data_IF_592934813850
#
_entry.id   IF_592934813850
#
_cell.length_a   1.000
_cell.length_b   1.000
_cell.length_c   1.000
_cell.angle_alpha   90.00
_cell.angle_beta   90.00
_cell.angle_gamma   90.00
#
_symmetry.space_group_name_H-M   'P 1'
#
loop_
_entity.id
_entity.type
_entity.pdbx_description
1 polymer ?
#
# COMPACT_ATOMS: atom_id res chain seq x y z
N UNK A 1 -18.55 -7.34 -9.54
CA UNK A 1 -17.34 -7.06 -10.61
C UNK A 1 -16.95 -7.88 -12.01
N UNK A 2 -16.03 -7.85 -12.95
CA UNK A 2 -15.69 -8.17 -13.64
C UNK A 2 -14.88 -9.10 -13.75
N UNK A 3 -14.10 -10.40 -14.54
CA UNK A 3 -13.16 -11.08 -13.91
C UNK A 3 -12.00 -10.16 -13.67
N UNK A 4 -11.62 -9.60 -14.39
CA UNK A 4 -10.47 -8.67 -14.85
C UNK A 4 -10.50 -7.68 -14.02
N UNK A 5 -11.59 -7.00 -13.09
CA UNK A 5 -11.74 -6.28 -12.15
C UNK A 5 -10.29 -5.69 -11.39
N UNK A 6 -9.35 -6.45 -10.90
CA UNK A 6 -8.12 -6.14 -10.67
C UNK A 6 -7.18 -6.48 -11.81
N UNK A 7 -7.34 -6.62 -12.45
CA UNK A 7 -6.48 -5.76 -13.87
C UNK A 7 -6.43 -4.26 -14.27
N UNK A 8 -8.04 -4.20 -14.14
CA UNK A 8 -8.64 -2.40 -14.10
C UNK A 8 -8.30 -1.48 -13.39
N UNK A 9 -7.92 -2.45 -11.76
CA UNK A 9 -7.38 -1.11 -10.97
C UNK A 9 -5.89 -1.14 -10.79
N UNK A 10 -5.18 -2.05 -11.28
CA UNK A 10 -3.86 -2.06 -11.86
C UNK A 10 -3.52 -0.74 -12.92
N UNK A 11 -4.34 -1.12 -14.04
CA UNK A 11 -4.23 0.18 -15.00
C UNK A 11 -4.74 1.35 -14.64
N UNK A 12 -5.69 1.74 -14.17
CA UNK A 12 -6.38 2.85 -13.75
C UNK A 12 -4.66 3.32 -12.47
N UNK A 13 -4.10 2.43 -11.83
CA UNK A 13 -3.17 3.02 -10.84
C UNK A 13 -1.86 3.27 -12.07
N UNK A 14 -1.23 2.53 -12.93
CA UNK A 14 -0.38 2.49 -13.84
C UNK A 14 -0.43 3.63 -14.16
N UNK A 15 -1.97 3.92 -15.20
CA UNK A 15 -2.24 5.47 -15.79
C UNK A 15 -1.50 6.63 -15.15
N UNK A 16 -1.93 6.63 -14.77
CA UNK A 16 -1.48 7.83 -13.18
C UNK A 16 -0.37 7.70 -12.15
N UNK A 17 -0.03 6.91 -12.16
CA UNK A 17 1.39 6.52 -11.02
C UNK A 17 2.78 6.20 -11.28
N UNK A 18 2.72 5.33 -12.73
CA UNK A 18 4.03 4.43 -13.67
C UNK A 18 4.65 5.32 -14.75
N UNK A 19 6.05 5.59 -14.72
CA UNK A 19 6.44 5.90 -15.97
C UNK A 19 6.42 5.26 -17.19
N UNK A 20 5.56 3.99 -17.44
CA UNK A 20 5.23 3.16 -18.42
C UNK A 20 3.63 3.71 -18.90
N UNK A 21 3.09 3.37 -19.77
CA UNK A 21 2.05 3.46 -20.23
C UNK A 21 1.12 2.36 -20.52
N UNK A 22 0.03 2.12 -20.66
CA UNK A 22 -0.58 0.88 -20.88
C UNK A 22 -0.09 -0.02 -22.16
N UNK A 23 0.22 0.43 -22.78
CA UNK A 23 0.71 0.03 -24.39
C UNK A 23 2.33 -0.96 -24.26
N UNK A 24 3.52 0.04 -22.90
CA UNK A 24 4.46 -0.74 -22.08
C UNK A 24 5.87 0.39 -22.86
N UNK A 25 4.67 1.37 -23.62
CA UNK A 25 5.94 2.25 -23.82
C UNK A 25 6.11 3.60 -22.53
N UNK A 26 7.46 4.12 -22.57
CA UNK A 26 7.69 5.05 -21.49
C UNK A 26 6.54 6.27 -21.68
N UNK A 27 6.43 7.16 -20.79
CA UNK A 27 5.91 8.31 -20.53
C UNK A 27 6.62 9.15 -20.66
N UNK A 28 6.24 10.63 -21.61
CA UNK A 28 7.00 11.28 -21.05
C UNK A 28 7.96 11.98 -20.27
N UNK A 29 9.09 12.57 -20.30
CA UNK A 29 9.39 13.01 -18.83
C UNK A 29 8.89 14.10 -18.03
N UNK A 30 8.37 14.98 -19.26
CA UNK A 30 7.11 16.37 -18.74
C UNK A 30 5.77 15.84 -18.58
N UNK A 31 5.84 14.91 -18.65
CA UNK A 31 4.11 14.82 -18.20
C UNK A 31 4.26 14.48 -16.61
N UNK A 32 3.36 14.80 -15.93
CA UNK A 32 2.75 14.84 -14.61
C UNK A 32 2.66 13.44 -13.99
N UNK A 33 3.47 12.90 -13.31
CA UNK A 33 3.16 11.22 -12.47
C UNK A 33 2.97 11.65 -11.04
N UNK A 34 1.70 11.10 -10.34
CA UNK A 34 1.88 10.94 -9.35
C UNK A 34 2.72 10.10 -8.68
N UNK A 35 2.91 10.12 -7.43
CA UNK A 35 3.70 9.60 -6.64
C UNK A 35 2.75 8.53 -5.87
N UNK A 36 3.60 7.56 -5.44
CA UNK A 36 3.01 6.16 -4.39
C UNK A 36 2.13 6.56 -3.52
N UNK A 37 2.34 8.05 -2.81
CA UNK A 37 0.84 8.14 -1.80
C UNK A 37 -0.12 8.54 -2.51
N UNK A 38 -0.02 8.95 -3.88
CA UNK A 38 -1.27 9.39 -4.80
C UNK A 38 -1.92 7.86 -5.54
N UNK A 39 -1.08 6.54 -5.36
CA UNK A 39 -1.08 5.30 -5.51
C UNK A 39 -2.13 4.78 -4.48
N UNK A 40 -1.62 5.02 -3.02
CA UNK A 40 -2.02 4.32 -2.10
C UNK A 40 -3.28 4.89 -1.69
N UNK A 41 -3.67 6.04 -1.95
CA UNK A 41 -5.15 6.96 -2.02
C UNK A 41 -6.01 6.64 -2.99
N UNK A 42 -5.76 5.96 -4.36
CA UNK A 42 -5.97 5.38 -5.47
C UNK A 42 -6.72 3.84 -5.31
N UNK A 43 -6.13 2.99 -4.39
CA UNK A 43 -5.92 2.04 -4.01
C UNK A 43 -6.58 2.26 -2.90
N UNK A 44 -6.86 2.73 -2.11
CA UNK A 44 -7.78 2.84 -0.87
C UNK A 44 -9.13 3.24 -1.52
N UNK A 45 -9.40 4.07 -2.03
CA UNK A 45 -10.61 4.43 -2.52
C UNK A 45 -11.14 3.34 -3.63
N UNK A 46 -10.39 2.53 -4.36
CA UNK A 46 -10.90 1.24 -4.85
C UNK A 46 -11.65 0.34 -3.84
N UNK A 47 -10.80 0.37 -2.44
CA UNK A 47 -10.87 -0.61 -1.37
C UNK A 47 -12.54 -0.09 -0.80
N UNK A 48 -12.50 0.72 -0.70
CA UNK A 48 -13.73 1.59 0.51
C UNK A 48 -14.92 1.32 -0.67
N UNK A 49 -14.81 1.53 -1.85
CA UNK A 49 -15.68 1.44 -3.33
C UNK A 49 -16.48 -0.05 -2.86
N UNK A 50 -15.32 -0.86 -3.13
CA UNK A 50 -16.23 -2.56 -2.99
C UNK A 50 -16.72 -2.73 -1.89
N UNK A 51 -16.21 -2.11 -0.89
CA UNK A 51 -16.23 -2.79 0.37
C UNK A 51 -17.32 -2.25 0.71
N UNK A 52 -17.64 -1.13 0.51
CA UNK A 52 -19.11 -0.07 0.95
C UNK A 52 -20.02 -0.05 0.34
N UNK A 53 -19.97 0.05 -1.71
CA UNK A 53 -20.99 0.24 -2.47
C UNK A 53 -21.12 -0.98 -2.77
N UNK A 54 -20.33 -2.07 -3.13
CA UNK A 54 -20.88 -3.45 -3.77
C UNK A 54 -20.58 -4.30 -2.28
N UNK A 55 -21.04 -4.41 -1.26
CA UNK A 55 -20.81 -5.20 0.05
C UNK A 55 -19.69 -6.42 -0.12
N UNK A 56 -18.92 -6.30 -1.18
CA UNK A 56 -17.80 -7.30 -1.03
C UNK A 56 -16.70 -7.46 0.16
N UNK A 57 -16.41 -6.94 1.17
CA UNK A 57 -16.13 -6.68 2.28
C UNK A 57 -14.24 -6.84 1.87
N UNK A 58 -13.64 -7.50 2.73
CA UNK A 58 -12.10 -7.19 2.57
C UNK A 58 -11.82 -8.95 2.22
N UNK A 59 -12.41 -9.84 1.94
CA UNK A 59 -12.13 -11.29 1.38
C UNK A 59 -10.92 -10.76 0.24
N UNK A 60 -9.67 -11.80 -0.13
CA UNK A 60 -9.11 -11.77 -1.13
C UNK A 60 -9.93 -12.00 -2.56
N UNK A 61 -9.98 -11.32 -3.75
CA UNK A 61 -10.42 -11.77 -4.95
C UNK A 61 -9.80 -12.94 -5.14
N UNK A 62 -10.49 -13.90 -5.48
CA UNK A 62 -10.55 -15.11 -5.85
C UNK A 62 -11.95 -15.91 -6.41
N UNK A 63 -11.50 -17.01 -7.70
CA UNK A 63 -12.60 -17.87 -8.00
C UNK A 63 -13.56 -18.53 -6.68
N UNK A 64 -14.88 -18.64 -6.68
CA UNK A 64 -15.51 -19.26 -6.11
C UNK A 64 -15.47 -20.62 -5.92
N UNK A 65 -15.34 -21.81 -5.94
CA UNK A 65 -14.88 -23.45 -5.97
C UNK A 65 -16.67 -23.92 -6.34
N UNK A 66 -17.42 -23.16 -5.38
CA UNK A 66 -19.33 -23.41 -5.66
C UNK A 66 -19.40 -22.78 -6.65
N UNK A 67 -19.23 -21.28 -6.92
CA UNK A 67 -20.24 -20.71 -8.24
C UNK A 67 -19.33 -20.40 -9.32
N UNK A 68 -17.89 -21.06 -9.64
CA UNK A 68 -17.12 -20.70 -10.07
C UNK A 68 -16.99 -18.56 -10.89
N UNK A 69 -17.90 -18.32 -9.98
CA UNK A 69 -17.64 -16.82 -10.21
C UNK A 69 -16.80 -15.96 -9.99
N UNK A 70 -16.06 -15.20 -9.55
CA UNK A 70 -15.39 -14.14 -9.03
C UNK A 70 -16.07 -13.58 -7.27
N UNK A 71 -15.46 -13.89 -6.29
CA UNK A 71 -15.98 -13.08 -5.31
C UNK A 71 -14.68 -12.52 -4.20
N UNK A 72 -15.04 -11.52 -3.09
CA UNK A 72 -14.03 -10.99 -2.57
C UNK A 72 -13.73 -9.33 -2.92
N UNK A 73 -12.94 -9.12 -2.68
CA UNK A 73 -12.73 -7.48 -3.51
C UNK A 73 -11.37 -7.20 -4.32
N UNK A 74 -11.37 -6.61 -5.47
CA UNK A 74 -10.21 -6.92 -6.16
C UNK A 74 -9.34 -5.94 -5.66
N UNK A 75 -9.45 -5.17 -4.87
CA UNK A 75 -8.40 -4.52 -4.67
C UNK A 75 -7.61 -4.68 -3.52
N UNK A 76 -7.69 -5.79 -3.14
CA UNK A 76 -7.33 -6.35 -1.82
C UNK A 76 -6.53 -7.66 -2.20
N UNK A 77 -6.96 -8.02 -3.74
CA UNK A 77 -6.46 -9.14 -4.68
C UNK A 77 -4.29 -9.07 -4.55
N UNK A 78 -4.28 -11.00 -4.45
CA UNK A 78 -2.28 -10.96 -4.77
C UNK A 78 -1.91 -9.66 -5.64
N UNK A 79 -2.56 -9.45 -7.12
CA UNK A 79 -2.67 -8.84 -8.44
C UNK A 79 -1.91 -7.28 -8.20
N UNK A 80 -3.16 -6.65 -7.60
CA UNK A 80 -2.84 -5.28 -6.24
C UNK A 80 -2.05 -5.30 -5.85
N UNK A 81 -1.84 -6.03 -4.54
CA UNK A 81 -0.80 -6.08 -3.87
C UNK A 81 0.93 -5.92 -4.02
N UNK A 82 1.17 -6.63 -5.27
CA UNK A 82 2.59 -7.40 -6.10
C UNK A 82 2.90 -6.04 -7.07
N UNK A 83 1.72 -5.88 -7.31
CA UNK A 83 1.84 -4.04 -8.45
C UNK A 83 2.30 -3.18 -7.28
N UNK A 84 1.49 -2.79 -6.42
CA UNK A 84 1.69 -1.65 -5.19
C UNK A 84 3.32 -1.86 -4.71
N UNK A 85 3.66 -2.88 -4.70
CA UNK A 85 5.00 -3.38 -3.67
C UNK A 85 5.69 -3.00 -4.94
N UNK A 86 5.76 -3.50 -6.16
CA UNK A 86 6.65 -3.22 -7.47
C UNK A 86 6.57 -2.13 -7.72
N UNK A 87 6.06 -0.92 -7.81
CA UNK A 87 5.53 0.26 -7.63
C UNK A 87 6.29 1.57 -6.95
N UNK A 88 6.08 0.76 -5.61
CA UNK A 88 7.06 1.38 -4.17
C UNK A 88 8.19 1.16 -4.92
N UNK A 89 8.99 0.37 -5.42
CA UNK A 89 10.67 0.26 -5.57
C UNK A 89 10.80 1.30 -6.74
N UNK A 90 9.54 1.14 -7.71
CA UNK A 90 10.48 2.01 -8.89
C UNK A 90 10.70 3.20 -8.28
N UNK A 91 9.45 3.75 -7.37
CA UNK A 91 9.44 5.03 -7.68
C UNK A 91 10.60 6.02 -6.11
N UNK A 92 11.05 4.81 -5.66
CA UNK A 92 12.09 4.78 -4.23
C UNK A 92 13.30 5.10 -5.51
N UNK A 93 13.80 4.10 -6.75
CA UNK A 93 14.34 4.10 -7.29
C UNK A 93 14.49 5.78 -8.26
N UNK A 94 13.63 5.78 -8.59
CA UNK A 94 13.40 7.43 -8.98
C UNK A 94 13.34 8.73 -8.27
N UNK A 95 13.54 8.37 -7.19
CA UNK A 95 14.35 9.34 -6.20
C UNK A 95 13.03 9.93 -5.33
N UNK A 96 11.81 9.15 -5.68
CA UNK A 96 10.59 9.42 -4.78
C UNK A 96 10.89 9.36 -2.92
N UNK A 97 10.89 9.99 -2.51
CA UNK A 97 11.72 9.46 -1.09
C UNK A 97 10.53 8.98 -0.30
N UNK A 98 10.64 7.92 0.67
CA UNK A 98 10.15 7.67 1.24
C UNK A 98 9.41 8.14 2.42
N UNK A 99 8.38 7.99 2.71
CA UNK A 99 7.28 9.00 3.71
C UNK A 99 7.77 8.24 5.04
N UNK A 100 7.78 6.97 5.48
CA UNK A 100 8.98 6.36 6.44
C UNK A 100 10.33 7.02 7.16
N UNK A 101 11.06 7.24 6.07
CA UNK A 101 12.20 7.78 6.30
C UNK A 101 12.11 9.44 6.99
N UNK A 102 11.31 9.90 6.62
CA UNK A 102 11.00 11.24 7.21
C UNK A 102 10.10 11.40 8.50
N UNK A 103 10.08 9.94 8.92
CA UNK A 103 9.13 9.72 10.58
C UNK A 103 10.81 9.37 11.51
N UNK A 104 11.41 9.13 10.86
CA UNK A 104 12.73 8.33 11.81
C UNK A 104 13.73 9.94 11.59
N UNK A 105 14.03 10.88 12.48
CA UNK A 105 14.99 11.94 12.33
C UNK A 105 15.86 11.43 13.57
N UNK A 106 17.53 11.72 13.28
CA UNK A 106 18.56 11.59 14.06
C UNK A 106 18.23 11.75 15.44
N UNK A 107 17.55 13.19 15.47
CA UNK A 107 16.66 13.44 17.03
C UNK A 107 15.69 12.10 17.77
N UNK A 108 15.44 11.39 16.46
CA UNK A 108 14.32 10.65 17.41
C UNK A 108 15.20 9.18 17.81
N UNK A 109 16.45 8.81 17.26
CA UNK A 109 16.87 7.70 17.45
C UNK A 109 17.91 7.82 18.33
N UNK A 110 18.60 9.45 18.61
CA UNK A 110 19.37 9.85 20.13
C UNK A 110 18.43 9.62 20.84
N UNK A 111 16.95 9.79 21.37
CA UNK A 111 15.95 10.05 21.94
C UNK A 111 15.50 8.25 22.67
N UNK A 112 15.53 7.50 21.51
CA UNK A 112 15.70 6.11 21.87
C UNK A 112 16.62 5.48 22.22
N UNK A 113 17.84 5.53 21.59
CA UNK A 113 19.08 5.35 22.43
C UNK A 113 19.12 6.03 23.73
N UNK A 114 18.53 6.91 24.22
CA UNK A 114 19.32 7.63 25.59
C UNK A 114 17.50 6.90 26.28
N UNK A 115 16.47 6.84 25.80
CA UNK A 115 15.50 5.90 26.82
C UNK A 115 15.96 4.20 27.15
N UNK A 116 16.27 3.46 26.21
CA UNK A 116 16.69 2.68 26.40
C UNK A 116 18.32 2.29 27.01
N UNK A 117 19.04 3.23 27.40
CA UNK A 117 20.38 3.32 28.14
C UNK A 117 19.82 3.75 29.66
N UNK A 118 18.37 4.03 30.26
CA UNK A 118 18.14 4.11 31.38
C UNK A 118 17.99 2.77 32.05
N UNK A 119 19.03 2.81 33.03
CA UNK A 119 19.01 1.50 34.17
C UNK A 119 17.38 0.89 34.80
N UNK A 120 15.97 1.35 34.75
CA UNK A 120 15.00 1.25 34.58
C UNK A 120 14.01 0.58 33.74
N UNK A 121 15.14 0.43 32.21
CA UNK A 121 14.38 0.36 31.24
C UNK A 121 15.23 -1.24 30.87
N UNK A 122 16.27 -1.62 31.24
CA UNK A 122 17.05 -2.79 31.05
C UNK A 122 16.15 -3.92 32.02
N UNK A 123 15.53 -3.72 33.66
CA UNK A 123 14.98 -4.36 34.27
C UNK A 123 13.54 -5.00 33.97
N UNK A 124 13.58 -6.24 33.76
CA UNK A 124 12.17 -6.34 32.91
C UNK A 124 11.07 -6.59 34.26
N UNK A 125 10.09 -5.83 33.96
CA UNK A 125 9.49 -5.72 34.87
C UNK A 125 8.02 -6.34 34.36
N UNK A 126 7.64 -6.72 35.40
CA UNK A 126 5.82 -8.20 35.02
C UNK A 126 5.23 -7.39 34.46
N UNK A 127 4.40 -7.40 33.10
CA UNK A 127 3.75 -6.83 32.78
C UNK A 127 2.56 -6.54 33.68
N UNK A 128 1.74 -5.15 34.13
CA UNK A 128 0.82 -4.67 34.41
C UNK A 128 -0.23 -3.74 33.37
N UNK A 129 -1.01 -4.69 33.13
CA UNK A 129 -2.24 -4.06 32.13
C UNK A 129 -2.60 -2.47 32.78
N UNK A 130 -2.20 -1.38 32.09
CA UNK A 130 -2.74 -0.28 32.41
C UNK A 130 -3.95 0.17 32.28
N UNK A 131 -4.93 0.26 32.77
CA UNK A 131 -6.02 1.11 32.55
C UNK A 131 -5.68 2.32 31.51
N UNK A 132 -6.48 2.01 30.78
CA UNK A 132 -6.75 2.95 29.07
C UNK A 132 -6.66 4.32 29.84
#
# INVERSE_FOLDING_TARGET
PPKDAADMIVAWIMDSCNSKKLDGSDKDPNEMRSGYGHAQKMRAAATFGFDCLYGKGRTPWAVSEVTGEMVGNPSVSEMVSCYMVSLRCRKVQSGEEQTSARAIIPELIGKLWDFNHRKENWVIQKYAPGQR
#
